data_IF_432991273590
#
_entry.id   IF_432991273590
#
_cell.length_a   1.000
_cell.length_b   1.000
_cell.length_c   1.000
_cell.angle_alpha   90.00
_cell.angle_beta   90.00
_cell.angle_gamma   90.00
#
_symmetry.space_group_name_H-M   'P 1'
#
loop_
_entity.id
_entity.type
_entity.pdbx_description
1 polymer ?
#
# COMPACT_ATOMS: atom_id res chain seq x y z
N UNK A 1 9.67 17.28 8.63
CA UNK A 1 9.43 15.62 8.53
C UNK A 1 9.68 15.92 6.52
N UNK A 2 10.66 14.87 6.22
CA UNK A 2 10.99 14.59 4.49
C UNK A 2 10.68 13.50 4.46
N UNK A 3 9.69 13.39 3.69
CA UNK A 3 9.54 12.09 2.87
C UNK A 3 10.37 12.06 1.12
N UNK A 4 10.50 10.46 1.23
CA UNK A 4 10.99 10.41 -0.41
C UNK A 4 11.03 9.32 -0.79
N UNK A 5 10.65 8.84 -2.25
CA UNK A 5 10.40 7.70 -3.07
C UNK A 5 11.28 7.55 -4.01
N UNK A 6 11.98 6.26 -4.01
CA UNK A 6 12.78 6.20 -5.36
C UNK A 6 12.61 4.81 -5.98
N UNK A 7 12.09 4.82 -6.81
CA UNK A 7 11.92 3.38 -7.74
C UNK A 7 13.06 3.05 -8.76
N UNK A 8 13.61 1.45 -8.38
CA UNK A 8 14.57 1.38 -8.99
C UNK A 8 14.10 0.40 -9.77
N UNK A 9 14.74 0.18 -11.60
CA UNK A 9 14.69 -0.75 -12.60
C UNK A 9 15.65 -2.11 -12.08
N UNK A 10 14.84 -3.66 -11.89
CA UNK A 10 16.20 -4.75 -11.40
C UNK A 10 15.23 -5.51 -12.47
N UNK A 11 16.35 -6.40 -13.36
CA UNK A 11 16.15 -7.21 -14.60
C UNK A 11 14.39 -7.71 -14.63
N UNK A 12 13.80 -8.13 -13.29
CA UNK A 12 12.74 -8.77 -13.50
C UNK A 12 11.59 -8.56 -12.54
N UNK A 13 12.02 -7.43 -11.53
CA UNK A 13 11.00 -6.82 -10.72
C UNK A 13 12.06 -5.29 -10.33
N UNK A 14 10.38 -4.57 -9.88
CA UNK A 14 10.83 -3.18 -9.35
C UNK A 14 11.22 -3.12 -8.08
N UNK A 15 11.95 -2.30 -7.68
CA UNK A 15 12.78 -2.38 -6.29
C UNK A 15 12.10 -0.66 -6.31
N UNK A 16 11.09 -0.34 -4.98
CA UNK A 16 10.78 0.62 -4.38
C UNK A 16 10.82 0.49 -3.30
N UNK A 17 11.83 2.26 -2.91
CA UNK A 17 11.84 2.24 -1.22
C UNK A 17 11.17 3.50 -1.14
N UNK A 18 10.30 4.33 0.18
CA UNK A 18 10.16 4.90 0.64
C UNK A 18 10.84 5.12 2.03
N UNK A 19 11.31 6.61 1.95
CA UNK A 19 12.22 6.81 3.38
C UNK A 19 11.24 8.13 4.04
N UNK A 20 11.30 8.04 5.38
CA UNK A 20 10.70 8.92 6.22
C UNK A 20 11.39 9.27 7.00
N UNK A 21 11.76 10.51 7.19
CA UNK A 21 12.47 11.43 7.99
C UNK A 21 11.74 11.91 9.27
N UNK A 22 11.56 11.47 10.32
CA UNK A 22 11.13 11.18 11.51
C UNK A 22 11.99 11.88 12.58
N UNK A 23 11.49 12.46 13.96
CA UNK A 23 12.24 12.49 14.94
C UNK A 23 12.33 11.63 15.82
N UNK A 24 11.98 10.29 15.76
CA UNK A 24 12.67 9.06 16.03
C UNK A 24 14.07 8.98 15.89
N UNK A 25 13.89 9.49 14.18
CA UNK A 25 15.14 8.41 12.78
C UNK A 25 14.08 8.38 11.73
N UNK A 26 15.71 7.81 11.25
CA UNK A 26 14.72 7.54 9.36
C UNK A 26 13.65 6.16 9.89
N UNK A 27 12.78 6.13 9.00
CA UNK A 27 11.85 4.89 8.36
C UNK A 27 11.95 4.63 7.01
N UNK A 28 12.58 3.53 6.78
CA UNK A 28 12.50 3.20 5.45
C UNK A 28 11.87 2.03 5.27
N UNK A 29 11.02 2.07 4.24
CA UNK A 29 10.18 0.62 3.59
C UNK A 29 10.49 0.16 2.25
N UNK A 30 10.93 -0.87 2.00
CA UNK A 30 11.17 -1.25 0.65
C UNK A 30 10.17 -2.41 0.15
N UNK A 31 9.54 -1.73 -0.77
CA UNK A 31 8.88 -3.13 -1.48
C UNK A 31 9.87 -3.74 -3.18
N UNK A 32 9.46 -4.99 -3.40
CA UNK A 32 9.86 -5.41 -4.24
C UNK A 32 8.66 -6.04 -5.22
N UNK A 33 8.32 -5.73 -6.37
CA UNK A 33 6.89 -5.48 -7.38
C UNK A 33 7.41 -6.14 -8.59
N UNK A 34 7.02 -6.94 -8.82
CA UNK A 34 6.81 -8.14 -10.15
C UNK A 34 6.87 -6.58 -11.21
N UNK A 35 7.39 -7.23 -12.71
CA UNK A 35 7.10 -6.29 -13.89
C UNK A 35 6.35 -6.39 -14.49
N UNK A 36 5.66 -7.00 -14.36
CA UNK A 36 4.35 -7.11 -15.77
C UNK A 36 3.01 -7.32 -14.94
N UNK A 37 2.94 -7.78 -13.61
CA UNK A 37 1.39 -7.35 -12.76
C UNK A 37 1.32 -6.75 -11.58
N UNK A 38 2.88 -6.08 -11.60
CA UNK A 38 2.66 -5.02 -9.58
C UNK A 38 2.75 -5.49 -8.57
N UNK A 39 2.82 -7.27 -8.63
CA UNK A 39 2.21 -7.88 -7.88
C UNK A 39 3.02 -7.34 -6.70
N UNK A 40 3.17 -7.47 -5.55
CA UNK A 40 4.03 -6.97 -4.25
C UNK A 40 4.68 -8.82 -3.95
N UNK A 41 6.17 -8.53 -4.19
CA UNK A 41 7.09 -9.78 -3.86
C UNK A 41 7.36 -10.15 -2.52
N UNK A 42 7.87 -8.95 -2.28
CA UNK A 42 8.56 -8.75 -0.62
C UNK A 42 8.68 -7.14 -0.17
N UNK A 43 8.42 -7.09 1.48
CA UNK A 43 8.35 -6.38 1.83
C UNK A 43 9.54 -5.67 2.88
N UNK A 44 10.14 -4.73 3.28
CA UNK A 44 11.35 -4.92 4.25
C UNK A 44 10.91 -3.38 5.11
N UNK A 45 10.69 -3.41 6.18
CA UNK A 45 10.70 -2.00 7.06
C UNK A 45 11.49 -2.28 7.93
N UNK A 46 12.37 -0.97 8.00
CA UNK A 46 13.65 -0.47 8.83
C UNK A 46 12.81 0.70 9.59
N UNK A 47 12.64 0.49 11.21
CA UNK A 47 12.02 2.25 11.38
C UNK A 47 12.90 1.45 13.09
N UNK A 48 14.07 2.64 13.29
CA UNK A 48 14.49 1.86 14.99
C UNK A 48 14.76 0.80 15.08
N UNK A 49 14.58 0.33 16.76
CA UNK A 49 14.70 -0.60 16.68
C UNK A 49 13.64 -1.86 15.99
N UNK A 50 12.57 -1.30 15.10
CA UNK A 50 11.71 -2.24 14.23
C UNK A 50 12.24 -2.44 12.72
N UNK A 51 12.20 -3.92 12.70
CA UNK A 51 12.71 -4.41 11.45
C UNK A 51 11.48 -5.23 11.11
N UNK A 52 11.12 -5.49 10.08
CA UNK A 52 9.99 -6.41 9.37
C UNK A 52 10.57 -6.84 7.81
N UNK A 53 10.41 -8.00 7.78
CA UNK A 53 10.63 -8.62 6.38
C UNK A 53 9.80 -10.05 6.00
N UNK A 54 9.03 -9.77 5.02
CA UNK A 54 7.89 -10.24 4.17
C UNK A 54 8.04 -11.01 2.72
N UNK A 55 7.91 -11.68 2.69
CA UNK A 55 7.57 -12.15 1.31
C UNK A 55 6.53 -12.75 1.36
N UNK A 56 5.78 -12.49 0.06
CA UNK A 56 4.88 -12.92 -0.22
C UNK A 56 4.43 -13.85 -1.26
N UNK A 57 3.89 -14.71 -2.02
CA UNK A 57 3.77 -16.07 -2.53
C UNK A 57 2.37 -16.66 -2.82
N UNK A 58 1.81 -15.68 -4.11
CA UNK A 58 0.56 -16.58 -4.38
C UNK A 58 -0.91 -15.33 -3.34
N UNK A 59 -1.05 -16.15 -2.53
CA UNK A 59 -2.05 -16.07 -1.34
C UNK A 59 -1.66 -15.85 -0.30
N UNK A 60 -0.13 -15.77 0.36
CA UNK A 60 0.38 -16.26 1.52
C UNK A 60 1.38 -15.05 1.33
N UNK A 61 1.38 -14.41 2.83
CA UNK A 61 2.54 -13.41 3.35
C UNK A 61 3.00 -14.58 4.76
N UNK A 62 4.81 -15.11 4.18
CA UNK A 62 5.71 -14.96 5.21
C UNK A 62 6.59 -14.12 6.03
N UNK A 63 6.71 -13.68 6.97
CA UNK A 63 8.33 -13.43 7.48
C UNK A 63 8.24 -13.86 8.63
N UNK A 64 9.19 -12.37 9.24
CA UNK A 64 9.32 -12.39 10.60
C UNK A 64 9.19 -10.99 10.99
N UNK A 65 8.90 -10.09 12.02
CA UNK A 65 8.61 -8.78 12.67
C UNK A 65 9.75 -8.86 14.17
N UNK A 66 10.59 -8.16 13.82
CA UNK A 66 11.49 -8.17 15.02
C UNK A 66 11.28 -6.35 15.51
N UNK A 67 10.85 -6.48 16.81
CA UNK A 67 10.74 -5.71 17.85
C UNK A 67 11.46 -5.42 19.33
N UNK A 68 12.74 -4.44 19.35
CA UNK A 68 13.41 -4.59 20.05
C UNK A 68 14.20 -6.13 20.04
N UNK A 69 14.99 -6.74 18.88
CA UNK A 69 15.10 -8.09 18.76
C UNK A 69 14.57 -9.18 19.87
N UNK A 70 13.42 -8.75 19.33
CA UNK A 70 12.15 -10.35 19.95
C UNK A 70 11.84 -10.30 18.62
N UNK A 71 11.79 -11.76 18.28
CA UNK A 71 11.18 -11.90 16.55
C UNK A 71 9.69 -12.81 16.91
N UNK A 72 9.00 -12.48 16.03
CA UNK A 72 7.83 -12.85 15.87
C UNK A 72 7.85 -12.99 14.88
N UNK A 73 7.31 -14.68 14.01
CA UNK A 73 7.58 -14.95 12.83
C UNK A 73 5.85 -14.61 12.66
N UNK A 74 5.64 -14.48 10.95
CA UNK A 74 4.09 -13.91 10.45
C UNK A 74 4.18 -15.08 9.07
N UNK A 75 2.84 -15.80 9.71
CA UNK A 75 2.60 -16.35 8.65
C UNK A 75 0.72 -16.55 8.55
N UNK A 76 0.65 -15.59 7.41
CA UNK A 76 -0.74 -15.46 6.91
C UNK A 76 -1.45 -15.72 5.98
N UNK A 77 -2.29 -15.95 5.39
CA UNK A 77 -3.61 -16.56 4.25
C UNK A 77 -3.73 -15.29 3.76
N UNK A 78 -3.83 -14.76 3.13
CA UNK A 78 -4.16 -13.30 2.71
C UNK A 78 -5.26 -13.54 1.40
N UNK A 79 -5.75 -14.39 1.49
CA UNK A 79 -6.44 -14.95 0.33
C UNK A 79 -6.31 -14.71 -1.15
N UNK A 80 -5.23 -13.40 -1.39
CA UNK A 80 -5.16 -13.33 -3.00
C UNK A 80 -3.78 -12.29 -3.18
N UNK A 81 -3.30 -12.32 -4.10
CA UNK A 81 -2.52 -11.53 -4.54
C UNK A 81 -2.56 -9.94 -3.29
N UNK A 82 -1.33 -9.37 -3.43
CA UNK A 82 -1.59 -8.10 -3.05
C UNK A 82 -0.92 -6.94 -4.12
N UNK A 83 -1.33 -5.98 -4.54
CA UNK A 83 -1.01 -5.02 -5.23
C UNK A 83 -1.45 -3.88 -4.51
N UNK A 84 -0.84 -2.45 -4.60
CA UNK A 84 -1.01 -1.11 -4.49
C UNK A 84 -0.92 -1.36 -2.78
N UNK A 85 0.14 -2.19 -2.83
CA UNK A 85 0.32 -1.93 -0.83
C UNK A 85 2.18 -2.01 -0.68
N UNK A 86 2.43 -1.34 0.21
CA UNK A 86 3.70 -0.96 0.91
C UNK A 86 4.58 0.19 -0.33
N UNK A 87 5.73 0.13 -0.34
CA UNK A 87 6.39 1.24 -0.82
C UNK A 87 6.04 1.44 -2.32
N UNK A 88 5.97 2.28 -3.10
CA UNK A 88 5.92 2.46 -4.55
C UNK A 88 4.13 1.67 -4.94
N UNK A 89 3.09 1.79 -4.08
CA UNK A 89 1.99 1.59 -3.72
C UNK A 89 1.10 2.80 -4.33
N UNK A 90 1.31 4.26 -4.71
CA UNK A 90 1.16 5.07 -5.45
C UNK A 90 1.21 5.14 -7.31
N UNK A 91 2.39 4.49 -7.35
CA UNK A 91 2.76 4.34 -8.49
C UNK A 91 2.27 3.00 -9.18
N UNK A 92 1.95 2.26 -8.49
CA UNK A 92 0.81 0.89 -8.82
C UNK A 92 -0.16 1.46 -9.34
N UNK A 93 -0.75 2.38 -8.45
CA UNK A 93 -2.38 2.42 -8.36
C UNK A 93 -2.10 3.76 -10.17
N UNK A 94 -1.41 4.39 -10.16
CA UNK A 94 -1.08 5.10 -11.41
C UNK A 94 -1.14 4.77 -12.72
N UNK A 95 -0.79 3.35 -12.82
CA UNK A 95 -0.49 2.45 -13.63
C UNK A 95 -2.34 1.32 -13.93
N UNK A 96 -3.29 1.86 -12.90
CA UNK A 96 -4.28 1.24 -13.17
C UNK A 96 -4.75 1.52 -14.29
N UNK A 97 -5.92 1.36 -15.33
CA UNK A 97 -6.84 2.03 -16.22
C UNK A 97 -8.01 2.31 -15.82
N UNK A 98 -7.14 3.88 -15.39
CA UNK A 98 -8.02 4.70 -13.93
C UNK A 98 -9.35 5.51 -15.44
N UNK A 99 -9.94 4.76 -16.34
CA UNK A 99 -11.10 5.24 -16.71
C UNK A 99 -12.15 5.21 -16.04
N UNK A 100 -12.82 6.67 -16.42
CA UNK A 100 -13.98 7.19 -15.91
C UNK A 100 -14.85 5.42 -15.56
N UNK A 101 -15.46 5.53 -14.33
CA UNK A 101 -16.22 4.27 -13.85
C UNK A 101 -15.32 3.14 -13.66
N UNK A 102 -14.14 3.31 -13.90
CA UNK A 102 -13.25 2.16 -13.29
C UNK A 102 -13.37 2.03 -11.73
N UNK A 103 -13.81 0.71 -11.37
CA UNK A 103 -13.25 0.44 -9.68
C UNK A 103 -13.03 -1.29 -9.91
N UNK A 104 -12.20 -0.93 -9.11
CA UNK A 104 -11.33 -2.72 -8.70
C UNK A 104 -11.54 -2.53 -6.92
N UNK A 105 -11.20 -3.36 -6.40
CA UNK A 105 -11.12 -3.93 -5.25
C UNK A 105 -9.82 -4.50 -4.79
N UNK A 106 -8.72 -4.17 -3.88
CA UNK A 106 -7.56 -4.47 -4.06
C UNK A 106 -7.42 -5.17 -2.43
N UNK A 107 -6.38 -5.74 -2.28
CA UNK A 107 -6.00 -6.22 -0.52
C UNK A 107 -4.75 -5.43 -0.12
N UNK A 108 -4.94 -4.99 0.92
CA UNK A 108 -4.00 -4.31 1.65
C UNK A 108 -3.65 -5.36 2.88
N UNK A 109 -2.60 -5.56 3.31
CA UNK A 109 -1.75 -5.91 4.43
C UNK A 109 -1.65 -5.51 5.98
N UNK A 110 -2.33 -5.09 6.74
CA UNK A 110 -1.46 -5.03 7.78
C UNK A 110 -0.96 -5.58 8.74
N UNK A 111 0.20 -5.65 8.65
CA UNK A 111 1.08 -5.92 8.74
C UNK A 111 1.09 -6.32 10.75
N UNK A 112 0.98 -5.30 11.62
CA UNK A 112 0.76 -4.83 12.34
C UNK A 112 -0.14 -6.08 13.58
N UNK A 113 -1.49 -5.72 12.71
CA UNK A 113 -2.80 -6.48 12.85
C UNK A 113 -2.69 -7.67 12.65
N UNK A 114 -1.98 -8.49 11.45
CA UNK A 114 -2.45 -9.59 10.68
C UNK A 114 -3.19 -10.16 10.26
N UNK A 115 -3.96 -8.67 9.51
CA UNK A 115 -5.66 -8.65 9.41
C UNK A 115 -5.35 -8.07 7.55
N UNK A 116 -5.86 -8.91 6.62
CA UNK A 116 -6.45 -8.22 5.54
C UNK A 116 -7.59 -7.08 5.32
N UNK A 117 -7.02 -6.35 4.89
CA UNK A 117 -8.44 -5.13 4.22
C UNK A 117 -8.68 -5.02 3.02
N UNK A 118 -9.66 -5.08 2.71
CA UNK A 118 -10.18 -4.83 1.38
C UNK A 118 -10.39 -3.17 1.21
N UNK A 119 -9.95 -2.86 0.38
CA UNK A 119 -9.90 -1.51 -0.46
C UNK A 119 -10.55 -1.35 -1.53
N UNK A 120 -11.66 -0.53 -1.92
CA UNK A 120 -12.18 -0.80 -2.99
C UNK A 120 -11.67 1.16 -3.90
N UNK A 121 -11.22 1.36 -5.11
CA UNK A 121 -10.92 2.07 -5.89
C UNK A 121 -11.86 2.64 -6.87
N UNK A 122 -12.70 3.35 -6.82
CA UNK A 122 -13.31 3.88 -7.86
C UNK A 122 -12.93 5.62 -8.19
N UNK A 123 -12.93 5.48 -9.70
CA UNK A 123 -13.07 6.62 -10.54
C UNK A 123 -14.40 7.53 -10.78
N UNK A 124 -14.74 8.17 -9.81
CA UNK A 124 -15.26 8.91 -9.85
C UNK A 124 -15.61 10.06 -10.66
N UNK A 125 -14.56 10.40 -11.55
CA UNK A 125 -15.12 11.18 -12.75
C UNK A 125 -13.25 11.99 -12.80
N UNK A 126 -13.47 12.87 -13.91
CA UNK A 126 -12.00 13.87 -13.92
C UNK A 126 -12.35 15.14 -13.73
N UNK A 127 -11.40 15.58 -12.56
CA UNK A 127 -11.47 17.35 -12.66
C UNK A 127 -10.27 17.60 -13.59
N UNK A 128 -11.26 19.02 -14.33
CA UNK A 128 -10.34 19.71 -15.10
C UNK A 128 -9.87 21.35 -14.33
N UNK A 129 -8.94 21.46 -13.63
CA UNK A 129 -8.48 22.47 -12.95
C UNK A 129 -7.76 23.40 -13.56
N UNK A 130 -8.54 24.00 -14.00
CA UNK A 130 -7.90 25.28 -15.03
C UNK A 130 -7.16 26.51 -14.21
N UNK A 131 -5.86 26.58 -14.36
CA UNK A 131 -5.27 27.89 -13.52
C UNK A 131 -4.50 28.78 -14.28
N UNK A 132 -4.70 29.93 -13.84
CA UNK A 132 -3.90 31.39 -14.68
C UNK A 132 -2.86 31.00 -16.06
N UNK A 133 -2.16 29.60 -15.81
CA UNK A 133 -1.16 29.54 -16.40
C UNK A 133 -0.89 27.99 -17.79
N UNK A 134 -2.16 27.44 -17.50
CA UNK A 134 -2.27 26.83 -18.04
C UNK A 134 -3.70 25.53 -17.90
N UNK A 135 -4.02 24.58 -18.97
CA UNK A 135 -4.84 23.72 -17.90
C UNK A 135 -4.30 22.36 -17.91
N UNK A 136 -4.72 22.11 -16.68
CA UNK A 136 -3.69 20.58 -15.98
C UNK A 136 -4.87 19.57 -15.88
N UNK A 137 -5.22 18.43 -15.95
CA UNK A 137 -6.00 16.97 -16.14
C UNK A 137 -5.26 16.49 -14.45
N UNK A 138 -6.56 16.20 -13.36
CA UNK A 138 -5.86 16.24 -12.64
C UNK A 138 -7.05 14.59 -12.47
N UNK A 139 -6.91 13.57 -11.80
CA UNK A 139 -7.44 12.23 -11.94
C UNK A 139 -7.86 12.13 -9.90
N UNK A 140 -8.94 12.67 -9.57
CA UNK A 140 -9.58 12.93 -8.28
C UNK A 140 -9.64 10.99 -8.06
N UNK A 141 -9.18 10.59 -6.83
CA UNK A 141 -9.47 9.45 -6.20
C UNK A 141 -10.34 9.80 -4.70
N UNK A 142 -12.10 9.69 -4.68
CA UNK A 142 -12.73 10.04 -3.34
C UNK A 142 -12.37 8.37 -2.47
N UNK A 143 -12.10 8.93 -1.36
CA UNK A 143 -11.95 7.58 -0.24
C UNK A 143 -13.36 7.67 -0.11
N UNK A 144 -14.01 6.36 -0.33
CA UNK A 144 -16.03 6.97 0.74
C UNK A 144 -15.47 6.90 2.13
N UNK A 145 -15.95 7.47 3.26
CA UNK A 145 -15.96 7.60 4.11
C UNK A 145 -16.38 6.25 4.96
N UNK A 146 -15.78 5.78 5.64
CA UNK A 146 -15.99 4.82 6.73
C UNK A 146 -17.75 4.51 7.09
N UNK A 147 -18.13 3.18 6.91
CA UNK A 147 -19.25 3.16 7.17
C UNK A 147 -19.05 2.83 8.53
N UNK A 148 -19.80 3.85 9.96
CA UNK A 148 -20.30 3.37 10.85
C UNK A 148 -20.87 2.70 10.74
N UNK A 149 -21.10 1.03 11.71
CA UNK A 149 -21.94 0.05 11.94
C UNK A 149 -23.06 0.90 12.60
N UNK A 150 -24.37 0.91 12.00
CA UNK A 150 -25.38 0.95 12.93
C UNK A 150 -25.54 -0.29 14.07
N UNK A 151 -24.94 0.14 15.66
CA UNK A 151 -25.35 -0.58 16.51
C UNK A 151 -26.92 -0.45 16.65
N UNK A 152 -28.01 -1.46 15.96
CA UNK A 152 -29.44 -1.81 17.14
C UNK A 152 -28.84 -2.19 18.27
N UNK A 153 -29.49 -1.65 19.53
CA UNK A 153 -29.66 -2.34 20.39
C UNK A 153 -31.11 -2.13 20.47
N UNK A 154 -31.87 -3.35 20.61
CA UNK A 154 -33.20 -3.16 21.52
C UNK A 154 -32.75 -3.51 23.01
N UNK A 155 -33.72 -3.04 24.36
CA UNK A 155 -33.16 -3.20 25.57
C UNK A 155 -33.49 -1.79 26.24
N UNK A 156 -34.56 -1.16 26.53
CA UNK A 156 -34.62 -0.73 27.60
C UNK A 156 -36.32 0.15 27.24
#
# INVERSE_FOLDING_TARGET
MKASTAIQDGASSWTATNQLDTPQGTATDTATLEKGSLVLLKRSVKQGPVVIDLDFAGNKASGTMSMNGQDRPIAVDLGGPLFADAAGAGQVIVCLPLAEGYSTTFRNFDVQAQKVKLFQLAVAGKEQVTVPAGTFVRCGSRFPPRMEARTRRLFG
#
